data_IF_873975691036
#
_entry.id   IF_873975691036
#
_cell.length_a   1.000
_cell.length_b   1.000
_cell.length_c   1.000
_cell.angle_alpha   90.00
_cell.angle_beta   90.00
_cell.angle_gamma   90.00
#
_symmetry.space_group_name_H-M   'P 1'
#
loop_
_entity.id
_entity.type
_entity.pdbx_description
1 polymer ?
#
# COMPACT_ATOMS: atom_id res chain seq x y z
N UNK A 1 -33.30 14.50 -0.86
CA UNK A 1 -32.66 13.99 -1.27
C UNK A 1 -33.42 12.28 -2.02
N UNK A 2 -33.18 11.95 -3.24
CA UNK A 2 -33.34 10.92 -3.78
C UNK A 2 -32.11 10.06 -4.30
N UNK A 3 -32.70 8.85 -3.47
CA UNK A 3 -31.29 7.78 -4.16
C UNK A 3 -31.65 6.73 -4.23
N UNK A 4 -31.95 6.77 -5.94
CA UNK A 4 -32.45 5.82 -6.90
C UNK A 4 -32.08 4.44 -6.97
N UNK A 5 -30.39 3.96 -6.21
CA UNK A 5 -29.85 2.55 -6.31
C UNK A 5 -30.33 1.94 -4.61
N UNK A 6 -30.82 2.67 -3.93
CA UNK A 6 -30.79 2.30 -2.46
C UNK A 6 -31.33 0.89 -2.27
N UNK A 7 -32.30 0.42 -3.22
CA UNK A 7 -33.19 -0.88 -3.36
C UNK A 7 -32.04 -2.04 -3.81
N UNK A 8 -30.67 -1.72 -4.33
CA UNK A 8 -29.77 -2.41 -5.19
C UNK A 8 -28.93 -2.99 -4.42
N UNK A 9 -28.18 -4.19 -4.58
CA UNK A 9 -27.37 -4.49 -4.09
C UNK A 9 -26.03 -4.25 -4.89
N UNK A 10 -24.32 -3.99 -4.63
CA UNK A 10 -23.83 -3.62 -4.94
C UNK A 10 -23.38 -4.34 -6.63
N UNK A 11 -23.33 -6.14 -6.38
CA UNK A 11 -23.76 -6.47 -7.56
C UNK A 11 -25.15 -6.00 -8.84
N UNK A 12 -25.82 -6.20 -8.23
CA UNK A 12 -27.03 -5.71 -8.79
C UNK A 12 -26.88 -4.27 -9.50
N UNK A 13 -25.93 -3.23 -8.57
CA UNK A 13 -25.63 -2.32 -9.50
C UNK A 13 -25.10 -2.15 -10.69
N UNK A 14 -23.97 -3.15 -10.76
CA UNK A 14 -22.96 -3.60 -11.97
C UNK A 14 -23.60 -4.15 -13.05
N UNK A 15 -24.94 -5.16 -13.31
CA UNK A 15 -25.41 -5.77 -14.11
C UNK A 15 -26.49 -5.18 -14.38
N UNK A 16 -26.88 -3.97 -13.81
CA UNK A 16 -27.67 -2.55 -14.26
C UNK A 16 -26.92 -1.88 -14.87
N UNK A 17 -25.70 -1.83 -14.72
CA UNK A 17 -24.90 -0.76 -15.45
C UNK A 17 -24.65 -1.42 -17.22
N UNK A 18 -24.63 -2.75 -17.34
CA UNK A 18 -24.25 -3.16 -18.37
C UNK A 18 -25.94 -3.72 -18.85
N UNK A 19 -26.86 -3.58 -18.64
CA UNK A 19 -28.16 -3.59 -19.01
C UNK A 19 -28.45 -2.30 -20.16
N UNK A 20 -28.04 -1.21 -19.13
CA UNK A 20 -27.88 0.36 -19.55
C UNK A 20 -27.28 0.55 -20.70
N UNK A 21 -26.55 -0.46 -21.09
CA UNK A 21 -24.96 -0.56 -22.18
C UNK A 21 -24.06 0.39 -21.60
N UNK A 22 -23.69 0.58 -20.52
CA UNK A 22 -22.58 0.82 -20.16
C UNK A 22 -21.22 -0.04 -20.57
N UNK A 23 -19.99 0.45 -20.74
CA UNK A 23 -18.92 -0.24 -20.63
C UNK A 23 -18.61 -1.10 -19.58
N UNK A 24 -18.30 -2.49 -20.05
CA UNK A 24 -17.73 -3.43 -18.64
C UNK A 24 -16.58 -2.61 -17.66
N UNK A 25 -15.76 -2.54 -18.61
CA UNK A 25 -14.37 -2.16 -17.78
C UNK A 25 -14.34 -0.93 -16.71
N UNK A 26 -15.90 -0.06 -17.07
CA UNK A 26 -16.30 1.20 -16.59
C UNK A 26 -17.35 0.45 -15.27
N UNK A 27 -17.84 -0.02 -15.22
CA UNK A 27 -18.59 -0.57 -14.39
C UNK A 27 -18.40 -1.50 -13.20
N UNK A 28 -17.31 -1.91 -13.74
CA UNK A 28 -16.04 -3.02 -12.94
C UNK A 28 -15.00 -2.46 -12.42
N UNK A 29 -14.94 -1.24 -12.36
CA UNK A 29 -13.73 -0.76 -11.89
C UNK A 29 -13.99 -0.77 -10.17
N UNK A 30 -12.31 -0.80 -9.87
CA UNK A 30 -12.34 -0.83 -8.42
C UNK A 30 -13.01 0.63 -7.49
N UNK A 31 -13.23 0.63 -6.47
CA UNK A 31 -14.08 1.69 -5.67
C UNK A 31 -12.62 2.70 -5.82
N UNK A 32 -12.92 4.02 -5.64
CA UNK A 32 -11.74 4.84 -5.84
C UNK A 32 -12.28 5.94 -4.81
N UNK A 33 -11.87 6.50 -3.22
CA UNK A 33 -12.28 7.50 -2.67
C UNK A 33 -12.32 8.83 -3.22
N UNK A 34 -13.82 9.26 -2.33
CA UNK A 34 -14.18 10.86 -2.87
C UNK A 34 -12.91 11.57 -2.25
N UNK A 35 -11.98 11.73 -1.28
CA UNK A 35 -10.61 12.52 -1.54
C UNK A 35 -9.63 12.23 -2.79
N UNK A 36 -9.86 11.18 -3.26
CA UNK A 36 -9.14 10.51 -4.38
C UNK A 36 -7.51 10.06 -3.79
N UNK A 37 -6.10 10.77 -4.82
CA UNK A 37 -5.04 10.86 -4.58
C UNK A 37 -5.21 11.21 -2.96
N UNK A 38 -5.32 12.30 -2.49
CA UNK A 38 -5.01 13.20 -1.66
C UNK A 38 -4.71 12.11 -0.33
N UNK A 39 -5.57 10.98 -0.53
CA UNK A 39 -5.37 10.16 0.75
C UNK A 39 -4.39 9.02 0.93
N UNK A 40 -3.61 9.19 -0.48
CA UNK A 40 -2.41 8.19 -1.03
C UNK A 40 -1.24 8.44 -1.69
N UNK A 41 -1.69 10.07 -0.90
CA UNK A 41 -0.27 10.75 -0.95
C UNK A 41 0.46 11.16 0.54
N UNK A 42 1.20 10.59 1.08
CA UNK A 42 1.27 10.27 2.47
C UNK A 42 1.95 12.01 2.56
N UNK A 43 1.43 12.60 3.92
CA UNK A 43 1.96 13.98 3.78
C UNK A 43 2.93 14.37 5.23
N UNK A 44 4.27 14.66 5.16
CA UNK A 44 5.22 14.80 6.33
C UNK A 44 5.94 15.72 6.05
N UNK A 45 5.81 16.86 7.06
CA UNK A 45 6.97 17.95 7.75
C UNK A 45 8.40 17.31 7.75
N UNK A 46 8.35 16.20 9.06
CA UNK A 46 9.51 15.60 9.46
C UNK A 46 9.39 14.08 9.72
N UNK A 47 10.59 13.93 9.91
CA UNK A 47 10.64 12.37 10.32
C UNK A 47 9.67 12.01 11.57
N UNK A 48 9.09 10.67 11.68
CA UNK A 48 7.92 10.35 12.40
C UNK A 48 8.48 9.85 13.99
N UNK A 49 9.78 9.71 13.83
CA UNK A 49 10.82 9.57 15.13
C UNK A 49 11.89 9.86 14.72
N UNK A 50 12.31 10.09 16.46
CA UNK A 50 14.14 10.50 16.23
C UNK A 50 15.09 9.56 16.63
N UNK A 51 16.33 9.95 15.90
CA UNK A 51 17.24 9.01 16.48
C UNK A 51 17.51 8.44 17.44
N UNK A 52 17.46 9.67 18.56
CA UNK A 52 16.92 9.65 20.02
C UNK A 52 16.09 8.48 20.91
N UNK A 53 14.80 8.41 20.16
CA UNK A 53 13.63 7.37 20.37
C UNK A 53 14.69 5.97 20.09
N UNK A 54 14.39 5.38 20.99
CA UNK A 54 14.82 3.94 20.93
C UNK A 54 14.09 3.17 19.68
N UNK A 55 14.38 2.63 18.74
CA UNK A 55 14.18 1.97 17.57
C UNK A 55 13.25 0.89 18.16
N UNK A 56 11.91 0.93 16.88
CA UNK A 56 10.94 -0.33 17.68
C UNK A 56 11.28 -1.00 17.60
N UNK A 57 11.72 -2.24 18.43
CA UNK A 57 11.82 -3.24 18.52
C UNK A 57 11.36 -4.61 17.46
N UNK A 58 12.62 -4.75 16.30
CA UNK A 58 11.81 -5.68 15.43
C UNK A 58 11.36 -6.76 16.25
N UNK A 59 10.27 -7.89 15.77
CA UNK A 59 10.01 -9.16 16.52
C UNK A 59 10.58 -10.19 15.30
N UNK A 60 11.50 -9.85 14.24
CA UNK A 60 12.56 -10.14 13.24
C UNK A 60 13.83 -10.36 14.12
N UNK A 61 14.40 -11.38 14.15
CA UNK A 61 15.56 -11.61 14.63
C UNK A 61 16.97 -10.93 13.50
N UNK A 62 17.47 -9.73 13.56
CA UNK A 62 18.06 -9.48 12.37
C UNK A 62 19.63 -8.80 13.53
N UNK A 63 20.93 -9.60 13.41
CA UNK A 63 21.46 -8.83 13.91
C UNK A 63 22.21 -8.04 13.37
N UNK A 64 22.24 -7.41 12.16
CA UNK A 64 22.73 -6.41 11.04
C UNK A 64 21.61 -5.45 10.78
N UNK A 65 20.21 -5.52 11.17
CA UNK A 65 19.38 -4.77 10.87
C UNK A 65 19.30 -4.39 8.95
N UNK A 66 19.47 -5.69 8.35
CA UNK A 66 19.55 -5.59 6.88
C UNK A 66 17.99 -6.41 6.37
N UNK A 67 17.13 -7.11 7.54
CA UNK A 67 15.94 -7.73 6.81
C UNK A 67 14.99 -7.24 7.52
N UNK A 68 14.92 -6.18 8.39
CA UNK A 68 13.53 -5.56 8.64
C UNK A 68 14.42 -4.05 8.93
N UNK A 69 13.48 -3.28 8.46
CA UNK A 69 13.44 -1.42 8.69
C UNK A 69 12.54 -0.86 9.28
N UNK A 70 12.47 -0.40 10.14
CA UNK A 70 11.27 0.96 10.35
C UNK A 70 11.60 2.27 9.26
N UNK A 71 9.79 2.55 9.29
CA UNK A 71 10.25 3.86 7.97
C UNK A 71 9.93 4.91 9.08
N UNK A 72 10.65 5.70 8.40
CA UNK A 72 10.57 7.26 8.68
C UNK A 72 9.40 8.18 9.05
N UNK A 73 7.69 6.97 8.88
CA UNK A 73 6.85 7.77 8.08
C UNK A 73 5.84 6.92 9.62
N UNK A 74 4.57 7.64 10.09
CA UNK A 74 3.28 7.16 10.48
C UNK A 74 2.25 6.81 9.05
N UNK A 75 1.00 5.98 9.35
CA UNK A 75 0.27 5.30 8.80
C UNK A 75 -1.17 5.13 9.30
N UNK A 76 -2.15 5.73 8.94
CA UNK A 76 -3.52 5.11 9.92
C UNK A 76 -3.52 3.68 9.91
N UNK A 77 -4.01 3.48 11.19
CA UNK A 77 -4.54 1.89 11.10
C UNK A 77 -5.66 2.19 12.37
N UNK A 78 -6.42 1.03 12.38
CA UNK A 78 -7.20 0.67 13.58
C UNK A 78 -7.46 -0.24 14.61
N UNK A 79 -7.45 0.12 15.65
CA UNK A 79 -7.18 -0.41 16.62
C UNK A 79 -8.43 -0.80 18.05
N UNK A 80 -9.46 -1.84 18.22
CA UNK A 80 -10.37 -1.02 18.76
C UNK A 80 -11.83 0.15 18.26
N UNK A 81 -12.21 0.81 18.88
CA UNK A 81 -13.30 1.53 18.41
C UNK A 81 -12.50 2.74 17.73
N UNK A 82 -11.12 3.06 18.01
CA UNK A 82 -10.43 4.57 17.17
C UNK A 82 -9.46 4.22 16.48
N UNK A 83 -9.43 5.21 15.57
CA UNK A 83 -8.23 5.42 14.31
C UNK A 83 -7.08 5.77 15.07
N UNK A 84 -5.52 5.00 14.39
CA UNK A 84 -4.23 5.37 15.17
C UNK A 84 -3.57 5.73 14.46
N UNK A 85 -2.40 6.59 14.93
CA UNK A 85 -1.59 7.06 13.60
C UNK A 85 -0.28 6.50 14.36
N UNK A 86 0.22 5.60 13.59
CA UNK A 86 1.45 4.95 14.35
C UNK A 86 2.90 4.38 13.16
N UNK A 87 3.77 3.34 13.37
CA UNK A 87 4.92 3.75 12.24
C UNK A 87 4.55 2.49 11.51
N UNK A 88 5.55 2.17 10.40
CA UNK A 88 5.48 1.25 9.23
C UNK A 88 6.84 0.45 9.36
N UNK A 89 6.73 -0.74 9.24
CA UNK A 89 8.38 -1.58 8.88
C UNK A 89 8.40 -2.45 7.58
N UNK A 90 9.03 -2.10 7.16
CA UNK A 90 9.87 -2.91 6.15
C UNK A 90 10.58 -3.93 6.12
N UNK A 91 10.22 -5.62 5.57
CA UNK A 91 10.78 -6.61 5.69
C UNK A 91 11.90 -6.45 4.61
N UNK A 92 12.74 -6.92 4.24
CA UNK A 92 13.33 -7.49 2.91
C UNK A 92 14.10 -9.00 2.76
N UNK A 93 13.84 -9.26 1.16
CA UNK A 93 14.71 -11.04 1.29
C UNK A 93 15.80 -10.97 -0.33
N UNK A 94 16.07 -11.61 -0.40
CA UNK A 94 17.13 -11.63 -1.54
C UNK A 94 15.86 -11.75 -3.10
N UNK A 95 15.05 -12.81 -2.73
CA UNK A 95 13.97 -12.83 -3.86
C UNK A 95 12.99 -12.41 -4.25
N UNK A 96 13.15 -10.44 -3.12
CA UNK A 96 12.35 -9.58 -3.69
C UNK A 96 10.92 -9.44 -3.41
N UNK A 97 10.51 -11.00 -3.13
CA UNK A 97 8.51 -10.91 -3.34
C UNK A 97 8.53 -11.71 -2.11
N UNK A 98 7.58 -11.61 -1.49
CA UNK A 98 6.78 -12.21 -0.24
C UNK A 98 6.79 -13.45 -0.49
N UNK A 99 6.89 -14.41 0.60
CA UNK A 99 6.61 -15.48 1.04
C UNK A 99 5.48 -15.64 1.94
N UNK A 100 5.19 -17.22 1.83
CA UNK A 100 4.12 -17.43 3.35
C UNK A 100 4.83 -16.93 4.43
N UNK A 101 5.85 -17.09 4.73
CA UNK A 101 6.65 -16.39 6.14
C UNK A 101 6.59 -15.04 6.12
N UNK A 102 7.11 -14.39 5.24
CA UNK A 102 6.68 -12.98 5.35
C UNK A 102 5.23 -12.64 5.72
N UNK A 103 4.30 -13.64 5.27
CA UNK A 103 2.70 -12.61 5.67
C UNK A 103 2.39 -13.49 6.82
N UNK A 104 2.76 -14.26 7.27
CA UNK A 104 2.66 -14.54 9.01
C UNK A 104 3.42 -13.78 9.57
N UNK A 105 4.71 -13.42 9.17
CA UNK A 105 5.59 -12.88 10.03
C UNK A 105 4.90 -11.21 10.32
N UNK A 106 4.39 -10.58 9.13
CA UNK A 106 3.64 -9.50 8.94
C UNK A 106 2.67 -9.58 10.06
N UNK A 107 1.68 -10.61 10.00
CA UNK A 107 0.27 -10.54 11.17
C UNK A 107 1.12 -10.52 12.63
N UNK A 108 2.03 -11.47 12.71
CA UNK A 108 2.39 -11.64 14.39
C UNK A 108 2.96 -10.37 14.74
N UNK A 109 3.95 -9.34 13.77
CA UNK A 109 4.08 -8.41 14.24
C UNK A 109 3.17 -7.01 14.89
N UNK A 110 2.31 -6.95 13.48
CA UNK A 110 1.45 -5.87 14.20
C UNK A 110 0.55 -6.11 15.35
N UNK A 111 0.04 -7.67 15.51
CA UNK A 111 -0.04 -7.81 16.75
C UNK A 111 0.23 -8.05 18.16
N UNK A 112 1.55 -7.52 17.92
CA UNK A 112 2.52 -7.90 18.94
C UNK A 112 3.43 -6.52 19.14
N UNK A 113 3.57 -5.71 18.03
CA UNK A 113 3.90 -4.01 18.22
C UNK A 113 2.78 -3.41 18.18
N UNK A 114 2.77 -2.60 19.53
CA UNK A 114 1.51 -1.95 19.83
C UNK A 114 1.76 -0.41 19.27
N UNK A 115 3.26 -0.39 19.08
CA UNK A 115 3.70 1.12 18.10
C UNK A 115 3.93 0.85 16.57
N UNK A 116 3.60 -0.36 15.94
CA UNK A 116 2.89 -0.50 14.36
C UNK A 116 1.97 -0.75 13.72
N UNK A 117 1.54 -0.19 12.86
CA UNK A 117 -0.02 0.02 11.87
C UNK A 117 0.80 -0.97 10.98
N UNK A 118 1.41 -0.97 9.98
CA UNK A 118 2.11 -1.88 8.83
C UNK A 118 2.95 -2.50 8.45
N UNK A 119 2.94 -3.54 8.45
CA UNK A 119 4.34 -4.32 7.71
C UNK A 119 4.40 -4.61 6.13
N UNK A 120 5.26 -3.82 5.28
CA UNK A 120 4.94 -4.06 4.23
C UNK A 120 6.38 -4.51 3.84
N UNK A 121 6.80 -5.41 2.43
CA UNK A 121 7.58 -5.96 2.41
C UNK A 121 8.37 -4.83 1.11
N UNK A 122 9.89 -4.85 1.04
CA UNK A 122 10.69 -4.45 -0.31
C UNK A 122 10.40 -5.25 -1.49
N UNK A 123 9.87 -5.19 -2.49
CA UNK A 123 10.06 -6.06 -4.19
C UNK A 123 11.08 -4.97 -4.70
N UNK A 124 11.97 -4.02 -4.16
CA UNK A 124 12.85 -3.21 -4.96
C UNK A 124 14.48 -3.92 -4.54
N UNK A 125 14.54 -3.57 -3.38
CA UNK A 125 15.16 -3.83 -2.76
C UNK A 125 15.47 -5.48 -1.99
N UNK A 126 17.05 -6.34 -1.73
CA UNK A 126 17.05 -7.30 -0.99
C UNK A 126 17.41 -6.77 0.51
N UNK A 127 18.35 -5.86 0.53
CA UNK A 127 18.17 -5.91 1.92
C UNK A 127 18.11 -4.07 2.28
N UNK A 128 18.14 -3.60 3.47
CA UNK A 128 17.88 -2.36 3.99
C UNK A 128 18.78 -1.37 3.75
N UNK A 129 18.20 -0.38 3.10
CA UNK A 129 19.32 0.78 2.55
C UNK A 129 19.25 2.02 3.67
N UNK A 130 20.17 2.77 3.44
CA UNK A 130 19.69 4.40 4.01
C UNK A 130 18.90 5.06 3.55
N UNK A 131 17.49 5.07 4.45
CA UNK A 131 16.71 5.96 4.21
C UNK A 131 17.27 7.30 4.21
N UNK A 132 16.56 8.28 2.68
CA UNK A 132 16.71 9.81 3.19
C UNK A 132 15.04 10.17 2.86
N UNK A 133 14.35 10.68 4.32
CA UNK A 133 13.43 11.33 4.26
C UNK A 133 13.74 12.98 3.67
N UNK A 134 12.26 13.16 2.62
CA UNK A 134 12.26 13.94 2.09
C UNK A 134 10.85 14.97 2.43
N UNK A 135 10.67 15.79 2.99
CA UNK A 135 9.25 17.24 3.45
C UNK A 135 8.20 17.19 2.08
N UNK A 136 7.29 15.84 1.69
CA UNK A 136 6.41 15.94 1.11
C UNK A 136 5.18 16.45 1.62
N UNK A 137 4.29 17.27 0.65
CA UNK A 137 2.75 17.41 0.49
C UNK A 137 2.21 17.02 -0.66
N UNK A 138 0.78 17.28 -0.46
CA UNK A 138 0.25 17.25 -1.93
C UNK A 138 1.04 18.27 -3.25
N UNK A 139 1.43 17.93 -4.09
CA UNK A 139 1.46 18.88 -5.26
C UNK A 139 1.82 18.43 -6.22
N UNK A 140 1.61 19.35 -7.63
CA UNK A 140 1.30 18.47 -8.66
C UNK A 140 2.37 17.10 -9.55
N UNK A 141 3.50 17.89 -8.61
CA UNK A 141 4.56 16.79 -8.94
C UNK A 141 4.17 15.17 -8.40
N UNK A 142 4.12 15.31 -7.27
CA UNK A 142 3.99 14.21 -6.37
C UNK A 142 2.35 13.34 -6.76
N UNK A 143 1.72 13.96 -7.82
CA UNK A 143 0.46 13.78 -8.24
C UNK A 143 0.31 13.16 -9.17
N UNK A 144 1.40 13.33 -9.95
CA UNK A 144 2.08 12.98 -11.27
C UNK A 144 2.55 11.82 -11.23
N UNK A 145 3.59 11.18 -10.42
CA UNK A 145 4.19 10.10 -9.96
C UNK A 145 3.23 9.45 -9.77
N UNK A 146 2.40 9.98 -8.43
CA UNK A 146 1.55 8.67 -8.11
C UNK A 146 0.06 8.47 -8.92
N UNK A 147 0.19 8.95 -10.15
CA UNK A 147 -0.78 8.82 -10.98
C UNK A 147 -0.38 7.86 -11.98
N UNK A 148 1.10 7.56 -12.73
CA UNK A 148 1.79 6.95 -13.26
C UNK A 148 1.88 5.74 -12.87
N UNK A 149 2.39 5.93 -11.44
CA UNK A 149 2.60 4.47 -10.59
C UNK A 149 1.21 3.58 -10.28
N UNK A 150 -0.11 4.55 -10.29
CA UNK A 150 -1.56 3.92 -10.35
C UNK A 150 -1.96 3.04 -11.48
N UNK A 151 -1.65 3.77 -12.66
CA UNK A 151 -1.95 3.13 -14.22
C UNK A 151 -1.34 2.31 -14.25
N UNK A 152 0.57 1.96 -13.78
CA UNK A 152 0.87 1.00 -14.12
C UNK A 152 0.68 -0.50 -13.25
N UNK A 153 -0.04 -0.32 -11.88
CA UNK A 153 -0.61 -1.04 -10.99
C UNK A 153 -1.99 -1.63 -11.91
N UNK A 154 -2.75 -0.78 -12.21
CA UNK A 154 -4.01 -1.30 -12.96
C UNK A 154 -3.70 -2.17 -14.20
N UNK A 155 -3.19 -1.34 -15.29
CA UNK A 155 -2.49 -2.15 -16.26
C UNK A 155 -1.73 -3.39 -16.02
N UNK A 156 -1.17 -3.31 -15.51
CA UNK A 156 -0.39 -4.83 -14.38
C UNK A 156 -2.11 -6.25 -14.05
N UNK A 157 -2.08 -5.67 -13.57
CA UNK A 157 -3.54 -6.20 -13.20
C UNK A 157 -4.24 -6.91 -13.69
N UNK A 158 -4.91 -5.81 -15.06
CA UNK A 158 -5.63 -6.12 -16.48
C UNK A 158 -5.19 -6.90 -17.62
N UNK A 159 -3.46 -6.91 -17.69
CA UNK A 159 -3.02 -7.97 -18.49
C UNK A 159 -2.60 -9.13 -17.88
N UNK A 160 -2.60 -9.21 -16.16
CA UNK A 160 -2.77 -10.53 -15.44
C UNK A 160 -4.09 -11.43 -15.91
N UNK A 161 -4.84 -10.78 -15.89
CA UNK A 161 -6.16 -11.16 -15.30
C UNK A 161 -6.77 -11.12 -14.34
N UNK A 162 -6.24 -9.84 -13.63
CA UNK A 162 -6.73 -10.15 -11.81
C UNK A 162 -7.16 -9.45 -11.50
N UNK A 163 -7.53 -8.11 -12.22
CA UNK A 163 -7.92 -6.87 -11.83
C UNK A 163 -9.46 -7.20 -11.13
N UNK A 164 -10.49 -7.98 -11.78
CA UNK A 164 -11.66 -7.89 -10.93
C UNK A 164 -11.27 -9.02 -9.98
N UNK A 165 -10.77 -9.79 -9.73
CA UNK A 165 -10.49 -10.69 -8.64
C UNK A 165 -10.23 -9.91 -7.58
N UNK A 166 -9.83 -8.51 -7.10
CA UNK A 166 -9.30 -8.46 -6.25
C UNK A 166 -10.42 -7.67 -6.18
N UNK A 167 -10.38 -7.02 -4.93
CA UNK A 167 -11.54 -5.86 -4.38
C UNK A 167 -11.19 -4.34 -4.23
N UNK A 168 -9.89 -4.02 -4.16
CA UNK A 168 -9.34 -2.92 -4.22
C UNK A 168 -7.91 -3.29 -4.66
N UNK A 169 -7.50 -1.95 -5.63
CA UNK A 169 -5.62 -1.84 -5.15
C UNK A 169 -5.05 -0.23 -5.18
N UNK A 170 -5.43 -0.11 -3.70
CA UNK A 170 -4.43 1.80 -3.85
C UNK A 170 -2.82 1.26 -4.09
N UNK A 171 -2.61 2.75 -4.86
CA UNK A 171 -1.43 3.08 -4.76
C UNK A 171 -0.95 3.95 -3.80
N UNK A 172 -0.07 4.13 -3.26
CA UNK A 172 0.54 5.01 -2.48
C UNK A 172 1.80 5.65 -2.63
N UNK A 173 1.87 7.02 -2.74
CA UNK A 173 3.20 7.39 -2.35
C UNK A 173 3.80 8.28 -1.07
N UNK A 174 4.77 8.00 -0.67
CA UNK A 174 5.36 8.08 0.37
C UNK A 174 7.19 9.03 0.29
N UNK A 175 6.96 9.99 1.36
CA UNK A 175 8.18 11.17 1.37
C UNK A 175 9.46 10.61 1.90
N UNK A 176 9.57 9.47 1.43
CA UNK A 176 11.39 8.99 1.22
C UNK A 176 11.67 8.46 0.40
N UNK A 177 13.01 8.01 -0.07
CA UNK A 177 13.75 6.94 -0.93
C UNK A 177 15.24 6.84 -0.77
N UNK A 178 16.33 6.88 -1.39
CA UNK A 178 17.90 6.10 -0.86
C UNK A 178 18.29 7.34 -1.38
N UNK A 179 17.85 8.04 -2.16
CA UNK A 179 18.22 9.65 -2.91
C UNK A 179 17.35 10.57 -2.31
N UNK A 180 18.07 11.38 -2.42
CA UNK A 180 17.47 13.19 -1.26
C UNK A 180 16.25 13.82 -2.64
N UNK A 181 15.36 13.77 -2.12
CA UNK A 181 14.36 14.04 -2.85
C UNK A 181 13.66 12.90 -3.82
N UNK A 182 14.09 11.31 -3.59
CA UNK A 182 13.44 10.45 -3.65
C UNK A 182 12.53 10.03 -2.88
N UNK A 183 11.34 9.04 -3.89
CA UNK A 183 10.13 9.13 -3.31
C UNK A 183 9.70 7.34 -3.07
N UNK A 184 8.87 6.81 -2.42
CA UNK A 184 8.95 5.50 -2.45
C UNK A 184 7.33 4.83 -2.67
N UNK A 185 6.96 3.88 -3.23
CA UNK A 185 5.93 3.34 -3.47
C UNK A 185 5.30 2.18 -2.58
N UNK A 186 3.88 2.21 -2.14
CA UNK A 186 3.69 1.05 -1.32
C UNK A 186 2.16 0.65 -2.65
N UNK A 187 2.45 -0.41 -2.67
CA UNK A 187 1.44 -1.76 -3.51
C UNK A 187 0.30 -1.87 -2.59
N UNK A 188 -0.89 -1.73 -2.28
CA UNK A 188 -1.98 -2.30 -1.54
C UNK A 188 -3.08 -3.13 -2.05
N UNK A 189 -2.75 -3.94 -2.80
CA UNK A 189 -3.12 -5.07 -3.29
C UNK A 189 -4.36 -5.63 -1.98
N UNK A 190 -5.92 -5.65 -2.23
CA UNK A 190 -6.81 -6.11 -0.73
C UNK A 190 -7.86 -6.87 -1.45
N UNK A 191 -8.01 -7.89 -0.47
CA UNK A 191 -9.67 -8.36 -0.94
C UNK A 191 -10.49 -8.20 0.26
N UNK A 192 -11.90 -8.30 0.01
CA UNK A 192 -12.91 -8.15 0.99
C UNK A 192 -14.19 -8.48 0.71
N UNK A 193 -14.71 -8.87 1.94
CA UNK A 193 -16.45 -9.32 1.43
C UNK A 193 -17.14 -8.06 1.73
N UNK A 194 -16.92 -6.97 2.90
CA UNK A 194 -17.78 -6.53 3.37
C UNK A 194 -17.11 -4.77 3.67
N UNK A 195 -15.66 -4.61 3.49
CA UNK A 195 -15.30 -3.73 3.72
C UNK A 195 -14.96 -3.22 5.53
N UNK A 196 -15.57 -4.16 6.25
CA UNK A 196 -15.59 -4.47 7.37
C UNK A 196 -14.20 -4.99 7.81
N UNK A 197 -14.08 -5.84 6.91
CA UNK A 197 -12.29 -6.61 7.28
C UNK A 197 -11.82 -6.82 5.93
N UNK A 198 -10.42 -6.69 5.32
CA UNK A 198 -9.67 -6.93 4.38
C UNK A 198 -8.52 -7.76 4.60
N UNK A 199 -7.88 -8.84 4.06
CA UNK A 199 -6.92 -9.31 3.82
C UNK A 199 -5.98 -8.65 2.68
N UNK A 200 -4.47 -8.72 2.94
CA UNK A 200 -3.48 -8.58 2.09
C UNK A 200 -3.77 -9.40 1.08
N UNK A 201 -3.68 -9.50 -0.20
CA UNK A 201 -3.65 -10.58 -1.94
C UNK A 201 -2.32 -10.93 -1.41
N UNK A 202 -1.60 -12.18 -1.66
CA UNK A 202 -0.78 -12.72 -2.84
C UNK A 202 -0.69 -12.52 -4.22
N UNK A 203 -0.07 -11.52 -4.70
CA UNK A 203 -0.07 -11.76 -6.05
C UNK A 203 1.27 -12.56 -6.47
N UNK A 204 1.32 -13.04 -7.83
CA UNK A 204 1.88 -13.78 -8.48
C UNK A 204 3.46 -13.09 -8.55
N UNK A 205 4.25 -13.64 -7.87
CA UNK A 205 5.57 -13.09 -7.86
C UNK A 205 5.97 -12.24 -9.09
N UNK A 206 5.93 -12.73 -10.25
CA UNK A 206 6.49 -13.07 -11.85
C UNK A 206 5.45 -11.40 -12.37
N UNK A 207 4.36 -11.20 -11.81
CA UNK A 207 3.49 -10.04 -11.99
C UNK A 207 3.97 -8.96 -10.95
N UNK A 208 4.27 -9.60 -9.82
CA UNK A 208 5.19 -8.09 -8.92
C UNK A 208 6.03 -7.67 -9.32
N UNK A 209 7.01 -8.87 -9.62
CA UNK A 209 8.20 -8.29 -9.77
C UNK A 209 8.79 -7.23 -11.20
N UNK A 210 7.11 -7.84 -12.49
CA UNK A 210 7.29 -6.67 -13.57
C UNK A 210 6.50 -4.91 -13.46
N UNK A 211 5.36 -5.21 -12.18
CA UNK A 211 4.71 -4.02 -11.60
C UNK A 211 6.01 -3.36 -11.36
N UNK A 212 7.05 -3.89 -10.10
CA UNK A 212 7.81 -3.25 -9.69
C UNK A 212 8.89 -2.61 -10.21
N UNK A 213 9.68 -3.38 -11.41
CA UNK A 213 10.35 -2.68 -12.53
C UNK A 213 10.27 -1.59 -12.80
N UNK A 214 8.37 -2.00 -13.39
CA UNK A 214 8.00 -0.22 -14.20
C UNK A 214 8.01 0.85 -13.26
N UNK A 215 7.59 0.34 -12.33
CA UNK A 215 7.37 1.60 -11.58
C UNK A 215 9.24 1.90 -10.52
N UNK A 216 9.73 1.66 -10.79
CA UNK A 216 11.36 2.34 -10.61
C UNK A 216 11.56 2.91 -11.97
N UNK A 217 11.11 2.54 -12.86
CA UNK A 217 11.85 3.29 -14.26
C UNK A 217 11.11 4.80 -14.52
N UNK A 218 9.90 4.80 -13.41
CA UNK A 218 9.41 6.19 -12.93
C UNK A 218 10.65 7.41 -12.39
N UNK A 219 10.83 8.10 -12.95
CA UNK A 219 12.23 9.56 -12.37
C UNK A 219 11.95 9.72 -11.38
N UNK A 220 12.50 9.49 -9.78
CA UNK A 220 11.77 9.98 -8.60
C UNK A 220 11.31 9.28 -7.72
N UNK A 221 10.90 7.92 -8.43
CA UNK A 221 10.78 6.47 -7.50
C UNK A 221 11.53 5.61 -7.02
N UNK A 222 12.58 5.66 -6.10
CA UNK A 222 13.72 5.23 -5.46
C UNK A 222 13.51 3.67 -4.95
N UNK A 223 12.07 3.26 -4.18
CA UNK A 223 11.75 2.35 -3.67
C UNK A 223 10.24 1.72 -4.31
N UNK A 224 9.99 0.42 -4.34
CA UNK A 224 8.89 0.01 -4.51
C UNK A 224 8.66 -0.91 -3.15
N UNK A 225 7.51 -0.68 -2.43
CA UNK A 225 6.67 -1.72 -1.53
C UNK A 225 5.50 -2.60 -1.81
N UNK A 226 5.40 -3.86 -1.12
CA UNK A 226 3.88 -4.74 -0.75
C UNK A 226 3.57 -4.18 0.30
N UNK A 227 1.97 -4.13 0.63
CA UNK A 227 1.70 -3.87 2.07
C UNK A 227 0.97 -5.55 2.11
N UNK A 228 1.91 -6.17 3.57
CA UNK A 228 1.08 -7.62 4.10
C UNK A 228 0.15 -7.34 4.78
N UNK A 229 -0.37 -5.93 5.34
CA UNK A 229 -0.96 -5.87 6.65
C UNK A 229 -2.61 -6.59 6.28
N UNK A 230 -3.07 -6.82 7.29
CA UNK A 230 -4.71 -7.45 7.23
C UNK A 230 -5.28 -6.37 7.53
N UNK A 231 -6.87 -5.73 7.47
CA UNK A 231 -7.49 -4.81 8.05
C UNK A 231 -8.49 -5.95 9.23
N UNK A 232 -8.22 -5.76 10.46
CA UNK A 232 -7.49 -4.52 11.43
C UNK A 232 -5.82 -5.45 11.26
N UNK A 233 -4.80 -4.75 11.79
CA UNK A 233 -4.90 -3.44 12.63
C UNK A 233 -4.77 -2.17 11.76
N UNK A 234 -4.40 -2.70 10.15
CA UNK A 234 -4.21 -1.68 8.82
C UNK A 234 -5.66 -1.20 8.23
N UNK A 235 -5.71 -0.30 7.92
CA UNK A 235 -6.59 0.12 6.82
C UNK A 235 -6.69 0.27 5.07
N UNK A 236 -8.02 0.06 4.67
CA UNK A 236 -7.96 0.17 3.19
C UNK A 236 -6.56 1.15 2.75
N UNK A 237 -6.97 2.39 2.78
CA UNK A 237 -5.55 3.63 2.17
C UNK A 237 -4.75 3.65 3.64
N UNK A 238 -4.07 4.67 3.36
CA UNK A 238 -2.80 4.99 3.87
C UNK A 238 -2.59 6.24 5.04
N UNK A 239 -3.08 7.22 4.11
CA UNK A 239 -3.55 8.30 4.53
C UNK A 239 -2.25 9.54 5.04
#
# INVERSE_FOLDING_TARGET
VIEPLKDLYKDEVRELGEELGLPHDFVWRHPFPGPGLGVRILCAEKVAFSPSDNAPVSLVPDENNKRVKTLPINSVGVQGDGRTYRLAQAMFSDERTPNEFAYRTAVSAVNSLVNINRMVFCTSHSEATKLKFTSGYITPERAELLREADAIADEEMKNAGLYEEIWQFPVVLLPFGENEGGQSIVLRPIDSKDAMSASAVVLPPDVLKKMTNRILDIEGIDMVFIDLTNKPPGTIEWE
#
